data_IF_513391110521
#
_entry.id   IF_513391110521
#
_cell.length_a   1.000
_cell.length_b   1.000
_cell.length_c   1.000
_cell.angle_alpha   90.00
_cell.angle_beta   90.00
_cell.angle_gamma   90.00
#
_symmetry.space_group_name_H-M   'P 1'
#
loop_
_entity.id
_entity.type
_entity.pdbx_description
1 polymer ?
#
# COMPACT_ATOMS: atom_id res chain seq x y z
N UNK A 1 17.01 8.66 -15.16
CA UNK A 1 16.03 7.20 -15.14
C UNK A 1 15.76 6.74 -13.59
N UNK A 2 14.62 6.71 -13.09
CA UNK A 2 14.70 5.81 -12.40
C UNK A 2 14.63 4.39 -12.06
N UNK A 3 15.66 3.68 -11.60
CA UNK A 3 15.56 2.50 -11.68
C UNK A 3 14.98 1.47 -11.04
N UNK A 4 14.81 1.00 -11.67
CA UNK A 4 13.40 -0.40 -11.50
C UNK A 4 13.52 -1.02 -10.77
N UNK A 5 13.11 -1.32 -9.29
CA UNK A 5 13.28 -2.26 -8.51
C UNK A 5 13.39 -3.62 -9.11
N UNK A 6 14.60 -4.69 -9.17
CA UNK A 6 14.44 -5.80 -9.64
C UNK A 6 13.46 -6.99 -9.19
N UNK A 7 13.23 -6.42 -7.43
CA UNK A 7 12.23 -7.60 -6.78
C UNK A 7 10.66 -6.75 -7.26
N UNK A 8 10.54 -6.11 -8.41
CA UNK A 8 8.83 -5.56 -8.65
C UNK A 8 8.06 -7.18 -8.75
N UNK A 9 8.61 -8.10 -9.57
CA UNK A 9 8.07 -9.22 -9.66
C UNK A 9 7.44 -10.31 -8.79
N UNK A 10 7.12 -10.16 -7.55
CA UNK A 10 6.50 -10.77 -6.86
C UNK A 10 4.99 -9.60 -6.06
N UNK A 11 4.61 -8.64 -6.59
CA UNK A 11 3.70 -8.01 -5.57
C UNK A 11 4.41 -7.67 -4.17
N UNK A 12 5.54 -7.09 -3.64
CA UNK A 12 5.10 -7.56 -2.56
C UNK A 12 4.72 -6.31 -1.52
N UNK A 13 3.39 -6.66 -0.64
CA UNK A 13 2.88 -6.00 0.50
C UNK A 13 4.13 -6.11 1.31
N UNK A 14 3.78 -4.52 2.73
CA UNK A 14 4.64 -4.14 3.08
C UNK A 14 3.63 -3.70 4.30
N UNK A 15 3.95 -3.89 5.78
CA UNK A 15 3.14 -3.15 6.42
C UNK A 15 4.49 -2.64 7.79
N UNK A 16 3.68 -2.04 8.32
CA UNK A 16 4.42 -0.86 9.77
C UNK A 16 3.04 -0.26 10.47
N UNK A 17 3.11 -0.63 11.99
CA UNK A 17 2.50 -0.25 12.71
C UNK A 17 2.83 0.48 13.98
N UNK A 18 2.17 0.92 14.81
CA UNK A 18 2.41 1.89 16.40
C UNK A 18 2.52 0.64 17.23
N UNK A 19 3.77 0.21 18.01
CA UNK A 19 4.06 -0.62 19.15
C UNK A 19 2.33 -1.31 19.88
N UNK A 20 1.49 -0.09 19.43
CA UNK A 20 -0.09 -0.35 20.49
C UNK A 20 -1.10 -0.90 19.99
N UNK A 21 -0.71 -1.22 18.99
CA UNK A 21 -1.93 -2.39 17.67
C UNK A 21 -2.45 -3.32 18.76
N UNK A 22 -4.05 -3.68 19.03
CA UNK A 22 -4.43 -4.70 19.05
C UNK A 22 -4.30 -5.25 17.12
N UNK A 23 -3.69 -5.65 16.71
CA UNK A 23 -3.89 -6.45 15.12
C UNK A 23 -4.70 -6.91 15.43
N UNK A 24 -5.58 -6.36 14.21
CA UNK A 24 -7.42 -7.29 14.18
C UNK A 24 -7.30 -8.13 13.38
N UNK A 25 -6.18 -8.28 12.75
CA UNK A 25 -6.46 -10.06 12.26
C UNK A 25 -4.79 -9.98 11.90
N UNK A 26 -4.10 -10.38 12.54
CA UNK A 26 -2.78 -10.98 12.94
C UNK A 26 -2.49 -12.31 12.24
N UNK A 27 -3.02 -13.10 11.77
CA UNK A 27 -2.75 -14.02 10.59
C UNK A 27 -2.30 -13.70 8.99
N UNK A 28 -3.67 -12.75 8.70
CA UNK A 28 -3.87 -12.04 7.46
C UNK A 28 -2.66 -11.34 7.58
N UNK A 29 -1.94 -10.32 8.47
CA UNK A 29 -1.25 -9.41 7.98
C UNK A 29 0.15 -9.87 8.12
N UNK A 30 0.35 -11.20 9.01
CA UNK A 30 1.66 -11.58 8.98
C UNK A 30 2.08 -12.69 7.35
N UNK A 31 0.93 -12.79 6.35
CA UNK A 31 1.12 -13.33 5.44
C UNK A 31 1.46 -12.42 4.59
N UNK A 32 2.54 -11.09 4.85
CA UNK A 32 3.53 -9.89 4.22
C UNK A 32 4.12 -9.55 5.55
N UNK A 33 5.68 -9.57 4.76
CA UNK A 33 6.32 -9.29 5.56
C UNK A 33 6.50 -7.71 5.98
N UNK A 34 7.12 -7.70 7.40
CA UNK A 34 7.02 -6.14 7.92
C UNK A 34 7.87 -5.29 6.94
N UNK A 35 7.71 -3.65 6.84
CA UNK A 35 8.79 -2.75 6.43
C UNK A 35 9.64 -2.70 7.42
N UNK A 36 11.19 -3.07 6.36
CA UNK A 36 12.68 -2.99 7.22
C UNK A 36 13.39 -1.96 7.05
N UNK A 37 14.06 -1.78 7.33
CA UNK A 37 15.88 -0.98 7.16
C UNK A 37 16.72 -1.93 6.70
N UNK A 38 17.11 -1.84 4.88
CA UNK A 38 18.22 -2.28 4.59
C UNK A 38 19.64 -2.25 5.39
N UNK A 39 19.89 -3.44 5.96
CA UNK A 39 21.20 -3.31 7.01
C UNK A 39 22.83 -2.94 5.85
N UNK A 40 22.16 -2.16 5.75
CA UNK A 40 23.56 -1.42 4.39
C UNK A 40 24.17 -0.54 4.87
N UNK A 41 24.47 -0.12 5.76
CA UNK A 41 25.44 1.22 6.11
C UNK A 41 25.50 1.41 7.51
N UNK A 42 26.53 1.04 8.18
CA UNK A 42 27.17 1.44 9.38
C UNK A 42 26.63 2.87 10.10
N UNK A 43 26.23 3.08 11.22
CA UNK A 43 26.87 3.89 12.68
C UNK A 43 25.81 5.20 12.55
N UNK A 44 24.75 5.22 12.47
CA UNK A 44 23.46 6.41 12.88
C UNK A 44 22.17 5.85 12.93
N UNK A 45 21.75 6.30 14.39
CA UNK A 45 20.97 6.79 15.50
C UNK A 45 19.19 5.97 14.57
N UNK A 46 18.74 4.87 15.22
CA UNK A 46 17.41 4.46 15.10
C UNK A 46 16.80 5.01 13.42
N UNK A 47 17.59 4.44 12.22
CA UNK A 47 17.37 5.12 11.04
C UNK A 47 15.84 4.69 10.63
N UNK A 48 15.47 5.94 10.04
CA UNK A 48 13.34 5.80 9.98
C UNK A 48 13.24 4.65 8.98
N UNK A 49 12.46 3.46 9.41
CA UNK A 49 12.05 2.66 8.64
C UNK A 49 11.47 2.91 7.26
N UNK A 50 11.15 4.49 7.46
CA UNK A 50 10.84 4.86 5.91
C UNK A 50 11.77 5.53 4.94
N UNK A 51 13.40 5.41 5.42
CA UNK A 51 14.14 5.70 4.33
C UNK A 51 14.14 5.30 3.48
N UNK A 52 13.97 4.19 3.11
CA UNK A 52 14.07 3.08 2.12
C UNK A 52 12.64 3.05 0.99
N UNK A 53 11.86 3.80 1.36
CA UNK A 53 10.52 3.88 1.06
C UNK A 53 10.23 5.35 0.21
N UNK A 54 10.32 5.83 -0.90
CA UNK A 54 10.49 6.31 -1.59
C UNK A 54 8.75 6.62 -2.58
N UNK A 55 8.21 8.20 -1.96
CA UNK A 55 7.07 8.37 -2.72
C UNK A 55 5.82 7.61 -1.35
N UNK A 56 5.85 7.46 0.06
CA UNK A 56 5.35 7.54 0.92
C UNK A 56 4.07 8.53 1.09
N UNK A 57 4.46 9.73 0.73
CA UNK A 57 3.67 10.97 1.02
C UNK A 57 3.69 10.91 2.48
N UNK A 58 2.54 10.94 3.10
CA UNK A 58 1.95 11.70 4.56
C UNK A 58 2.13 10.46 5.40
N UNK A 59 1.64 8.89 4.94
CA UNK A 59 2.24 8.54 5.92
C UNK A 59 3.16 8.05 6.57
N UNK A 60 4.33 8.38 6.51
CA UNK A 60 5.19 8.34 7.37
C UNK A 60 4.78 9.53 8.69
N UNK A 61 4.73 10.53 8.50
CA UNK A 61 4.23 11.53 9.49
C UNK A 61 2.93 11.05 10.15
N UNK A 62 2.03 10.61 9.43
CA UNK A 62 0.92 10.02 10.23
C UNK A 62 1.24 9.01 11.00
N UNK A 63 1.72 7.77 10.90
CA UNK A 63 2.16 6.88 12.07
C UNK A 63 3.21 7.16 12.73
N UNK A 64 4.12 8.46 12.51
CA UNK A 64 5.19 9.00 13.58
C UNK A 64 4.52 9.50 14.60
N UNK A 65 3.32 10.64 14.11
CA UNK A 65 2.36 11.44 14.95
C UNK A 65 1.49 10.19 15.48
N UNK A 66 0.39 9.28 15.28
CA UNK A 66 -0.15 8.41 15.76
C UNK A 66 0.63 7.65 16.60
N UNK A 67 1.96 7.36 16.72
CA UNK A 67 2.90 6.85 17.96
C UNK A 67 3.32 7.55 19.01
N UNK A 68 3.42 8.94 18.41
CA UNK A 68 3.39 9.95 19.12
C UNK A 68 2.27 10.32 20.68
N UNK A 69 1.13 9.86 19.92
CA UNK A 69 -0.20 10.17 21.00
C UNK A 69 -0.35 9.18 21.34
N UNK A 70 0.10 7.61 21.27
CA UNK A 70 -0.45 6.60 21.50
C UNK A 70 -1.80 6.24 20.70
N UNK A 71 -2.63 6.65 19.49
CA UNK A 71 -2.81 6.34 18.39
C UNK A 71 -2.46 5.06 18.07
N UNK A 72 -3.00 3.71 18.16
CA UNK A 72 -2.92 2.57 17.11
C UNK A 72 -3.48 3.12 15.96
N UNK A 73 -2.28 2.49 14.99
CA UNK A 73 -2.32 2.80 13.73
C UNK A 73 -1.25 1.93 12.79
N UNK A 74 -1.84 1.25 11.35
CA UNK A 74 -1.41 0.68 10.66
C UNK A 74 -0.93 1.23 9.46
N UNK A 75 -0.41 1.08 8.69
CA UNK A 75 0.24 1.84 7.47
C UNK A 75 0.71 0.15 6.56
N UNK A 76 0.23 0.10 5.19
CA UNK A 76 0.40 -0.98 4.44
C UNK A 76 1.15 -0.38 3.15
N UNK A 77 2.22 -1.06 2.28
CA UNK A 77 2.11 -0.28 1.33
C UNK A 77 2.39 -1.33 -0.02
N UNK A 78 2.26 -1.16 -1.23
CA UNK A 78 2.34 -2.07 -2.43
C UNK A 78 3.49 -0.99 -3.05
N UNK A 79 4.01 -1.87 -3.39
CA UNK A 79 5.00 -1.30 -4.73
C UNK A 79 4.77 -1.73 -5.53
N UNK A 80 4.64 -0.42 -6.46
CA UNK A 80 3.64 -0.21 -8.20
C UNK A 80 4.91 0.26 -8.79
N UNK A 81 4.89 -0.28 -10.20
CA UNK A 81 5.49 -0.04 -11.42
C UNK A 81 4.52 1.40 -11.69
N UNK A 82 5.41 2.43 -12.92
CA UNK A 82 4.27 3.32 -13.21
C UNK A 82 3.48 2.76 -14.14
N UNK A 83 1.95 3.46 -14.42
CA UNK A 83 1.09 3.45 -15.19
C UNK A 83 0.14 2.92 -14.98
N UNK A 84 -0.44 2.15 -15.12
CA UNK A 84 -1.93 1.31 -15.08
C UNK A 84 -1.78 0.86 -13.88
N UNK A 85 -2.24 1.76 -12.75
CA UNK A 85 -1.92 0.91 -11.09
C UNK A 85 -3.78 1.17 -10.75
N UNK A 86 -4.38 0.67 -11.84
CA UNK A 86 -5.65 0.73 -11.19
C UNK A 86 -6.17 -1.17 -10.67
N UNK A 87 -5.52 -1.89 -11.29
CA UNK A 87 -5.32 -3.51 -10.33
C UNK A 87 -4.78 -3.14 -9.35
N UNK A 88 -3.64 -2.56 -9.03
CA UNK A 88 -2.56 -3.04 -7.73
C UNK A 88 -3.60 -2.20 -7.03
N UNK A 89 -3.97 -1.14 -6.99
CA UNK A 89 -5.16 -0.02 -5.93
C UNK A 89 -6.04 -1.24 -5.48
N UNK A 90 -6.92 -2.15 -6.61
CA UNK A 90 -7.59 -2.64 -6.24
C UNK A 90 -7.54 -3.95 -5.21
N UNK A 91 -5.77 -4.39 -5.72
CA UNK A 91 -5.85 -5.70 -4.97
C UNK A 91 -4.94 -5.06 -3.43
N UNK A 92 -4.23 -4.16 -3.30
CA UNK A 92 -4.20 -3.55 -2.00
C UNK A 92 -5.42 -3.19 -1.02
N UNK A 93 -6.40 -2.52 -1.88
CA UNK A 93 -7.80 -2.46 -1.42
C UNK A 93 -8.44 -3.43 -0.64
N UNK A 94 -8.47 -4.50 -1.68
CA UNK A 94 -9.10 -5.95 -1.09
C UNK A 94 -8.27 -6.77 -0.18
N UNK A 95 -6.87 -6.65 0.07
CA UNK A 95 -6.30 -6.84 1.15
C UNK A 95 -6.78 -5.99 2.32
N UNK A 96 -6.64 -5.08 2.64
CA UNK A 96 -7.32 -4.30 3.69
C UNK A 96 -8.76 -4.13 4.20
N UNK A 97 -9.61 -4.73 3.14
CA UNK A 97 -11.08 -5.26 3.33
C UNK A 97 -10.95 -6.37 4.15
N UNK A 98 -9.89 -7.79 3.74
CA UNK A 98 -9.70 -8.77 4.45
C UNK A 98 -9.12 -8.45 5.99
N UNK A 99 -8.15 -7.86 5.88
CA UNK A 99 -7.78 -7.31 6.91
C UNK A 99 -9.22 -7.05 7.97
N UNK A 100 -9.88 -6.58 7.56
CA UNK A 100 -10.66 -5.42 8.83
C UNK A 100 -11.85 -6.31 8.81
N UNK A 101 -12.14 -7.31 7.80
CA UNK A 101 -12.98 -8.24 8.11
C UNK A 101 -14.25 -8.19 7.25
N UNK A 102 -14.33 -6.67 6.91
CA UNK A 102 -15.40 -6.18 6.30
C UNK A 102 -16.50 -6.98 5.66
N UNK A 103 -15.76 -7.71 4.84
CA UNK A 103 -17.02 -8.98 3.97
C UNK A 103 -17.65 -10.00 5.05
N UNK A 104 -17.47 -9.55 6.26
CA UNK A 104 -17.88 -10.68 7.47
C UNK A 104 -19.36 -9.75 8.01
N UNK A 105 -18.89 -8.48 7.96
CA UNK A 105 -19.80 -7.56 8.35
C UNK A 105 -20.78 -6.75 7.39
N UNK A 106 -20.48 -6.50 6.29
CA UNK A 106 -21.21 -5.87 4.67
C UNK A 106 -21.48 -7.10 3.46
N UNK A 107 -22.73 -7.43 4.19
CA UNK A 107 -23.57 -8.57 3.41
C UNK A 107 -23.22 -8.70 1.74
N UNK A 108 -23.01 -7.46 1.22
CA UNK A 108 -23.00 -7.22 -0.03
C UNK A 108 -21.75 -6.01 -0.59
N UNK A 109 -20.48 -6.21 0.29
CA UNK A 109 -19.31 -5.41 -0.05
C UNK A 109 -18.74 -5.59 -1.52
N UNK A 110 -18.68 -4.53 -2.02
CA UNK A 110 -17.93 -4.36 -3.30
C UNK A 110 -17.54 -3.13 -3.20
N UNK A 111 -16.00 -3.61 -4.02
CA UNK A 111 -15.13 -2.52 -4.51
C UNK A 111 -15.71 -1.49 -5.66
N UNK A 112 -15.98 -0.18 -5.72
CA UNK A 112 -16.98 0.36 -6.62
C UNK A 112 -15.92 1.61 -7.55
N UNK A 113 -15.41 1.53 -8.67
CA UNK A 113 -14.41 2.06 -9.00
C UNK A 113 -14.56 3.58 -9.50
N UNK A 114 -14.18 4.73 -8.37
CA UNK A 114 -14.83 5.62 -9.20
C UNK A 114 -14.65 6.04 -10.61
N UNK A 115 -16.04 6.79 -11.16
CA UNK A 115 -16.16 7.52 -12.34
C UNK A 115 -15.28 8.06 -13.30
N UNK A 116 -14.51 8.98 -12.34
CA UNK A 116 -13.13 9.22 -12.94
C UNK A 116 -11.95 8.68 -13.31
N UNK A 117 -11.92 7.51 -13.12
CA UNK A 117 -10.96 6.60 -13.48
C UNK A 117 -11.89 6.10 -14.99
N UNK A 118 -12.79 5.97 -15.21
CA UNK A 118 -12.88 5.76 -16.83
C UNK A 118 -12.36 6.45 -17.85
N UNK A 119 -12.18 7.59 -17.34
CA UNK A 119 -11.03 8.42 -18.52
C UNK A 119 -9.72 8.86 -18.17
N UNK A 120 -9.01 7.98 -17.14
CA UNK A 120 -8.02 8.03 -16.69
C UNK A 120 -6.66 8.34 -17.86
N UNK A 121 -7.04 7.58 -19.20
CA UNK A 121 -6.17 8.14 -20.08
C UNK A 121 -6.58 8.60 -21.35
N UNK A 122 -7.85 9.50 -20.93
CA UNK A 122 -8.82 10.29 -21.74
C UNK A 122 -10.06 9.64 -22.48
N UNK A 123 -10.14 10.14 -23.89
CA UNK A 123 -11.44 9.43 -24.50
C UNK A 123 -11.08 7.57 -25.06
N UNK A 124 -11.93 7.02 -25.15
CA UNK A 124 -11.72 6.43 -26.05
C UNK A 124 -11.55 6.14 -27.01
N UNK A 125 -10.30 5.52 -28.18
CA UNK A 125 -9.96 5.56 -29.61
C UNK A 125 -10.95 5.64 -30.54
N UNK A 126 -11.09 6.80 -30.97
CA UNK A 126 -12.08 6.37 -32.62
C UNK A 126 -12.32 4.97 -33.25
N UNK A 127 -13.56 4.80 -33.13
CA UNK A 127 -13.40 3.24 -33.25
C UNK A 127 -13.12 3.22 -35.31
N UNK A 128 -12.91 4.28 -35.61
CA UNK A 128 -12.60 4.45 -37.40
C UNK A 128 -10.84 3.94 -37.31
N UNK A 129 -10.13 4.03 -36.19
CA UNK A 129 -8.95 3.44 -36.31
C UNK A 129 -8.32 2.16 -36.33
N UNK A 130 -9.54 1.54 -35.96
CA UNK A 130 -9.82 -0.23 -36.13
C UNK A 130 -10.47 -0.59 -37.65
N UNK A 131 -10.68 0.24 -38.30
CA UNK A 131 -11.00 0.22 -39.54
C UNK A 131 -10.37 -0.64 -40.72
#
# INVERSE_FOLDING_TARGET
MLRHDVNMHERSIQWVSTDKLPVLNEPFLHQFPPLTVDEGDSLVDKQDVWSSVRGAGLAPKLITSSAAHSIPALAVLLHCAEGNNVPDAIHLASCIVQYLGLHNQIKSFRLVLPPSWAQLYGRDPAIALYA
#
